data_IF_550650974151
#
_entry.id   IF_550650974151
#
_cell.length_a   1.000
_cell.length_b   1.000
_cell.length_c   1.000
_cell.angle_alpha   90.00
_cell.angle_beta   90.00
_cell.angle_gamma   90.00
#
_symmetry.space_group_name_H-M   'P 1'
#
loop_
_entity.id
_entity.type
_entity.pdbx_description
1 polymer ?
#
# COMPACT_ATOMS: atom_id res chain seq x y z
N UNK A 1 3.43 3.19 17.47
CA UNK A 1 4.70 4.13 17.38
C UNK A 1 4.76 5.29 18.45
N UNK A 2 5.67 5.58 18.61
CA UNK A 2 6.15 6.43 19.96
C UNK A 2 6.56 7.63 19.53
N UNK A 3 6.43 8.67 20.28
CA UNK A 3 6.64 9.73 19.83
C UNK A 3 8.33 10.72 20.32
N UNK A 4 8.91 11.73 19.66
CA UNK A 4 8.53 11.86 18.52
C UNK A 4 9.33 11.08 17.59
N UNK A 5 8.37 10.85 16.08
CA UNK A 5 8.53 10.23 14.90
C UNK A 5 8.41 11.46 13.87
N UNK A 6 8.84 10.91 13.04
CA UNK A 6 9.01 10.96 11.36
C UNK A 6 7.89 10.92 10.96
N UNK A 7 6.39 11.78 10.76
CA UNK A 7 5.55 10.95 10.54
C UNK A 7 5.02 10.82 9.07
N UNK A 8 5.87 11.44 8.17
CA UNK A 8 6.42 11.10 6.72
C UNK A 8 6.94 9.31 6.12
N UNK A 9 8.22 9.07 6.81
CA UNK A 9 8.18 8.77 6.96
C UNK A 9 7.59 7.43 7.37
N UNK A 10 7.02 7.59 8.57
CA UNK A 10 6.11 6.44 9.02
C UNK A 10 4.88 6.00 8.02
N UNK A 11 4.26 6.90 7.44
CA UNK A 11 3.40 6.95 6.53
C UNK A 11 3.26 6.01 5.63
N UNK A 12 4.83 6.18 4.67
CA UNK A 12 5.48 5.53 4.02
C UNK A 12 5.32 4.02 3.92
N UNK A 13 6.00 3.99 5.27
CA UNK A 13 6.43 2.43 5.34
C UNK A 13 5.17 1.78 5.80
N UNK A 14 4.05 2.62 6.17
CA UNK A 14 2.55 1.59 6.61
C UNK A 14 2.09 1.72 5.41
N UNK A 15 1.80 2.39 4.39
CA UNK A 15 1.55 2.15 3.08
C UNK A 15 2.14 1.04 2.25
N UNK A 16 3.25 1.18 1.95
CA UNK A 16 4.39 -0.04 1.40
C UNK A 16 3.87 -1.05 1.92
N UNK A 17 3.98 -1.67 3.11
CA UNK A 17 3.21 -2.73 3.87
C UNK A 17 1.86 -3.09 3.64
N UNK A 18 1.20 -2.02 3.36
CA UNK A 18 -0.49 -2.52 3.11
C UNK A 18 -0.67 -2.93 1.61
N UNK A 19 0.25 -2.42 0.32
CA UNK A 19 0.44 -2.87 -0.60
C UNK A 19 1.20 -4.08 -0.87
N UNK A 20 1.88 -4.59 -0.08
CA UNK A 20 2.37 -5.82 -0.75
C UNK A 20 1.80 -7.14 0.05
N UNK A 21 1.03 -6.86 1.52
CA UNK A 21 -0.06 -7.18 2.14
C UNK A 21 -1.17 -7.74 1.20
N UNK A 22 -2.13 -6.82 0.74
CA UNK A 22 -2.89 -6.20 -0.25
C UNK A 22 -2.68 -7.25 -1.70
N UNK A 23 -1.98 -7.44 -1.72
CA UNK A 23 -1.04 -8.14 -3.09
C UNK A 23 -1.43 -9.83 -3.12
N UNK A 24 -0.54 -10.03 -1.51
CA UNK A 24 -0.69 -10.95 -1.40
C UNK A 24 -1.74 -12.23 -0.54
N UNK A 25 -2.88 -11.14 -0.28
CA UNK A 25 -4.22 -11.54 0.04
C UNK A 25 -4.81 -11.78 -1.30
N UNK A 26 -4.62 -10.77 -2.38
CA UNK A 26 -5.12 -10.83 -3.35
C UNK A 26 -4.53 -11.96 -4.39
N UNK A 27 -3.75 -12.70 -3.86
CA UNK A 27 -2.55 -13.65 -4.64
C UNK A 27 -2.68 -12.92 -6.24
N UNK A 28 -1.69 -11.56 -5.87
CA UNK A 28 -0.62 -11.07 -6.89
C UNK A 28 -2.14 -10.25 -7.91
N UNK A 29 -3.13 -10.78 -7.89
CA UNK A 29 -4.01 -10.03 -8.53
C UNK A 29 -4.38 -8.25 -8.25
N UNK A 30 -3.89 -7.07 -8.50
CA UNK A 30 -4.00 -5.93 -8.53
C UNK A 30 -5.55 -5.58 -8.47
N UNK A 31 -6.33 -6.16 -9.12
CA UNK A 31 -7.67 -5.73 -9.39
C UNK A 31 -8.56 -5.84 -7.43
N UNK A 32 -8.09 -6.76 -6.86
CA UNK A 32 -8.19 -7.46 -5.95
C UNK A 32 -7.97 -7.42 -4.79
N UNK A 33 -6.34 -7.06 -5.05
CA UNK A 33 -5.82 -6.22 -3.87
C UNK A 33 -6.29 -4.49 -3.71
N UNK A 34 -6.67 -4.10 -5.03
CA UNK A 34 -6.97 -2.74 -4.75
C UNK A 34 -8.42 -2.48 -4.08
N UNK A 35 -8.95 -3.91 -4.22
CA UNK A 35 -10.51 -3.93 -3.77
C UNK A 35 -10.51 -4.01 -2.09
N UNK A 36 -9.38 -4.64 -1.86
CA UNK A 36 -8.73 -5.75 -0.14
C UNK A 36 -8.60 -3.97 0.64
N UNK A 37 -7.96 -3.15 -0.23
CA UNK A 37 -7.44 -1.69 0.24
C UNK A 37 -8.76 -0.61 0.34
N UNK A 38 -9.71 -1.06 -0.26
CA UNK A 38 -11.08 -0.21 -0.61
C UNK A 38 -10.35 1.21 -1.61
N UNK A 39 -9.71 0.75 -2.47
CA UNK A 39 -9.31 1.61 -4.01
C UNK A 39 -9.53 1.40 -4.89
N UNK A 40 -9.52 2.18 -5.93
CA UNK A 40 -10.16 2.01 -7.07
C UNK A 40 -8.46 1.46 -7.65
N UNK A 41 -8.54 0.40 -8.65
CA UNK A 41 -7.19 -0.07 -9.37
C UNK A 41 -6.66 1.11 -9.68
N UNK A 42 -6.67 1.96 -10.64
CA UNK A 42 -5.94 3.02 -10.80
C UNK A 42 -5.37 3.96 -9.42
N UNK A 43 -5.71 4.08 -8.33
CA UNK A 43 -5.27 4.65 -7.32
C UNK A 43 -4.14 3.55 -6.45
N UNK A 44 -4.34 2.39 -6.85
CA UNK A 44 -3.67 1.15 -6.49
C UNK A 44 -2.16 0.76 -7.09
N UNK A 45 -2.39 1.16 -8.48
CA UNK A 45 -1.78 1.21 -9.16
C UNK A 45 -0.43 2.90 -9.44
N UNK A 46 -0.53 3.39 -9.02
CA UNK A 46 -0.18 4.68 -8.70
C UNK A 46 0.58 4.64 -7.22
N UNK A 47 0.10 4.28 -6.47
CA UNK A 47 0.72 4.02 -5.40
C UNK A 47 1.83 2.52 -5.39
N UNK A 48 2.04 1.76 -5.96
CA UNK A 48 2.97 0.64 -6.61
C UNK A 48 4.26 1.56 -7.12
N UNK A 49 3.52 2.03 -8.22
CA UNK A 49 4.60 3.00 -9.06
C UNK A 49 5.37 4.35 -7.64
N UNK A 50 4.96 4.51 -7.09
CA UNK A 50 5.19 5.62 -5.83
C UNK A 50 6.22 4.85 -5.28
N UNK A 51 5.72 3.56 -4.85
CA UNK A 51 6.70 2.66 -4.14
C UNK A 51 7.85 1.72 -3.97
N UNK A 52 7.79 1.52 -5.70
CA UNK A 52 8.71 0.95 -6.91
C UNK A 52 8.44 -0.60 -6.16
N UNK A 53 7.09 -0.91 -5.93
CA UNK A 53 6.58 -2.38 -6.30
C UNK A 53 6.23 -2.71 -7.21
#
# INVERSE_FOLDING_TARGET
>A
PTLPLDLREFQMQQEKELLQLSLQQGKYNQKRAAELLGLTYHQFRALLKKHQI
#
